data_IF_807341717792
#
_entry.id   IF_807341717792
#
_cell.length_a   1.000
_cell.length_b   1.000
_cell.length_c   1.000
_cell.angle_alpha   90.00
_cell.angle_beta   90.00
_cell.angle_gamma   90.00
#
_symmetry.space_group_name_H-M   'P 1'
#
loop_
_entity.id
_entity.type
_entity.pdbx_description
1 polymer ?
#
# COMPACT_ATOMS: atom_id res chain seq x y z
N UNK A 1 40.01 8.87 22.89
CA UNK A 1 39.59 7.46 24.54
C UNK A 1 37.86 7.10 23.68
N UNK A 2 37.78 5.55 23.90
CA UNK A 2 37.19 4.60 22.78
C UNK A 2 35.86 4.43 24.04
N UNK A 3 34.52 4.31 23.39
CA UNK A 3 33.54 4.25 24.56
C UNK A 3 33.03 2.83 23.71
N UNK A 4 32.82 1.45 24.78
CA UNK A 4 33.04 0.18 24.41
C UNK A 4 31.32 0.22 24.69
N UNK A 5 30.68 -0.71 23.71
CA UNK A 5 29.15 -0.60 23.62
C UNK A 5 29.12 -2.23 24.80
N UNK A 6 28.66 -2.40 25.77
CA UNK A 6 27.93 -3.31 26.34
C UNK A 6 26.76 -3.01 26.80
N UNK A 7 25.56 -3.88 26.58
CA UNK A 7 24.36 -4.34 27.35
C UNK A 7 23.69 -5.43 26.40
N UNK A 8 24.40 -6.44 25.89
CA UNK A 8 23.71 -7.51 26.94
C UNK A 8 22.12 -8.24 26.04
N UNK A 9 22.31 -9.55 25.54
CA UNK A 9 20.43 -9.95 25.17
C UNK A 9 19.90 -10.51 26.33
N UNK A 10 18.36 -10.13 26.20
CA UNK A 10 18.11 -10.37 27.25
C UNK A 10 16.90 -11.66 26.23
N UNK A 11 16.40 -12.44 26.56
CA UNK A 11 16.04 -13.52 26.06
C UNK A 11 14.27 -13.51 26.22
N UNK A 12 13.27 -14.33 25.11
CA UNK A 12 12.64 -14.42 24.63
C UNK A 12 11.18 -14.55 25.37
N UNK A 13 10.16 -14.25 25.59
CA UNK A 13 8.85 -14.70 25.79
C UNK A 13 8.10 -14.15 25.06
N UNK A 14 7.97 -14.81 23.83
CA UNK A 14 6.74 -14.81 22.97
C UNK A 14 5.48 -16.24 23.78
N UNK A 15 4.39 -15.58 24.12
CA UNK A 15 3.36 -16.36 24.93
C UNK A 15 2.22 -15.99 23.40
N UNK A 16 2.37 -17.15 22.85
CA UNK A 16 1.17 -17.31 21.31
C UNK A 16 -0.02 -17.52 22.17
N UNK A 17 -0.62 -17.30 22.02
CA UNK A 17 -2.46 -17.25 22.63
C UNK A 17 -3.06 -17.99 21.13
N UNK A 18 -3.32 -19.22 21.10
CA UNK A 18 -3.91 -19.44 19.72
C UNK A 18 -5.77 -19.63 20.14
N UNK A 19 -6.18 -18.68 19.70
CA UNK A 19 -7.68 -18.67 19.93
C UNK A 19 -7.82 -19.53 18.92
N UNK A 20 -8.64 -20.64 18.66
CA UNK A 20 -9.27 -21.48 17.68
C UNK A 20 -10.67 -21.07 18.32
N UNK A 21 -11.57 -20.45 17.36
CA UNK A 21 -12.33 -19.92 16.74
C UNK A 21 -13.54 -21.43 16.08
N UNK A 22 -13.60 -22.14 17.17
CA UNK A 22 -14.82 -23.23 16.72
C UNK A 22 -16.09 -22.84 16.09
N UNK A 23 -16.57 -22.64 14.91
CA UNK A 23 -17.95 -21.78 14.30
C UNK A 23 -18.45 -23.00 13.51
N UNK A 24 -19.21 -23.00 14.13
CA UNK A 24 -20.40 -24.60 13.56
C UNK A 24 -20.96 -24.23 12.47
N UNK A 25 -21.24 -24.60 11.51
CA UNK A 25 -21.71 -25.02 10.03
C UNK A 25 -23.04 -24.95 10.68
N UNK A 26 -24.07 -24.34 10.50
CA UNK A 26 -25.49 -24.04 10.65
C UNK A 26 -25.99 -23.89 9.34
N UNK A 27 -26.50 -24.72 8.27
CA UNK A 27 -26.67 -24.24 7.36
C UNK A 27 -28.31 -23.68 7.44
N UNK A 28 -28.86 -23.20 6.92
CA UNK A 28 -30.33 -22.52 6.96
C UNK A 28 -30.42 -22.20 5.25
N UNK A 29 -31.02 -23.10 4.81
CA UNK A 29 -32.10 -22.68 3.74
C UNK A 29 -33.04 -22.06 3.44
N UNK A 30 -33.46 -20.65 3.07
CA UNK A 30 -34.96 -20.46 2.25
C UNK A 30 -34.71 -18.80 2.42
N UNK A 31 -34.75 -18.87 0.89
CA UNK A 31 -35.73 -17.82 0.16
C UNK A 31 -35.96 -16.54 0.54
N UNK A 32 -35.98 -15.63 -0.38
CA UNK A 32 -37.17 -14.85 -0.62
C UNK A 32 -36.96 -13.02 -0.56
N UNK A 33 -36.52 -12.51 -1.57
CA UNK A 33 -36.24 -11.07 -1.72
C UNK A 33 -35.43 -9.66 -0.96
N UNK A 34 -34.43 -9.26 -0.84
CA UNK A 34 -34.42 -7.68 -1.23
C UNK A 34 -33.46 -7.17 0.12
N UNK A 35 -32.86 -7.17 0.44
CA UNK A 35 -31.80 -6.01 0.99
C UNK A 35 -30.55 -5.35 0.21
N UNK A 36 -30.08 -4.85 -0.94
CA UNK A 36 -29.13 -4.49 -1.59
C UNK A 36 -28.21 -3.59 -0.61
N UNK A 37 -27.50 -4.43 0.12
CA UNK A 37 -26.50 -4.34 0.72
C UNK A 37 -24.81 -4.01 -0.11
N UNK A 38 -24.43 -3.26 -1.28
CA UNK A 38 -23.22 -3.10 -1.97
C UNK A 38 -22.10 -3.07 -1.27
N UNK A 39 -21.60 -3.92 -0.50
CA UNK A 39 -20.27 -4.06 0.04
C UNK A 39 -19.35 -4.57 -1.40
N UNK A 40 -19.12 -3.66 -2.27
CA UNK A 40 -18.57 -4.16 -3.30
C UNK A 40 -16.80 -4.68 -2.71
N UNK A 41 -17.07 -5.69 -2.25
CA UNK A 41 -15.50 -6.24 -2.46
C UNK A 41 -14.71 -6.06 -3.43
N UNK A 42 -13.78 -5.06 -3.65
CA UNK A 42 -12.93 -4.88 -4.79
C UNK A 42 -11.53 -6.05 -4.64
N UNK A 43 -12.50 -7.23 -4.98
CA UNK A 43 -11.57 -8.21 -5.31
C UNK A 43 -10.44 -7.55 -6.62
N UNK A 44 -9.58 -7.39 -6.38
CA UNK A 44 -8.47 -6.34 -7.43
C UNK A 44 -8.19 -8.12 -7.72
N UNK A 45 -8.92 -8.38 -9.02
CA UNK A 45 -8.40 -9.42 -9.69
C UNK A 45 -6.54 -8.89 -10.30
N UNK A 46 -5.88 -9.62 -9.60
CA UNK A 46 -4.31 -9.33 -10.27
C UNK A 46 -4.47 -10.14 -11.43
N UNK A 47 -4.62 -9.34 -12.80
CA UNK A 47 -4.24 -9.96 -14.16
C UNK A 47 -2.62 -10.21 -14.19
N UNK A 48 -2.17 -11.26 -14.25
CA UNK A 48 -1.05 -11.59 -14.52
C UNK A 48 -0.82 -11.44 -16.05
N UNK A 49 0.58 -10.66 -16.46
CA UNK A 49 1.17 -10.08 -17.21
C UNK A 49 2.20 -9.80 -17.35
N UNK A 50 2.95 -9.80 -18.59
CA UNK A 50 4.33 -10.58 -18.29
C UNK A 50 5.49 -10.54 -17.96
N UNK A 51 6.11 -11.07 -16.89
CA UNK A 51 7.61 -11.44 -17.07
C UNK A 51 8.47 -9.67 -16.89
N UNK A 52 8.26 -9.50 -16.10
CA UNK A 52 9.35 -8.22 -15.43
C UNK A 52 8.28 -7.98 -14.16
N UNK A 53 8.42 -8.51 -12.68
CA UNK A 53 7.60 -8.00 -11.94
C UNK A 53 8.31 -6.57 -10.96
N UNK A 54 7.68 -5.48 -12.07
CA UNK A 54 7.86 -4.05 -11.43
C UNK A 54 7.56 -4.18 -9.88
N UNK A 55 7.35 -2.93 -9.37
CA UNK A 55 6.64 -2.92 -7.69
C UNK A 55 5.27 -2.34 -8.37
N UNK A 56 4.64 -3.19 -7.14
CA UNK A 56 3.01 -3.23 -6.86
C UNK A 56 2.64 -1.49 -6.92
N UNK A 57 1.63 -1.31 -7.69
CA UNK A 57 0.89 0.43 -7.12
C UNK A 57 0.80 0.09 -5.89
N UNK A 58 0.56 -0.54 -5.17
CA UNK A 58 0.51 -0.35 -3.56
C UNK A 58 1.51 -0.15 -3.00
N UNK A 59 2.57 -1.50 -3.25
CA UNK A 59 4.27 -1.12 -2.78
C UNK A 59 5.04 0.18 -2.99
N UNK A 60 4.81 1.16 -4.34
CA UNK A 60 5.17 2.08 -4.72
C UNK A 60 4.68 3.45 -3.87
N UNK A 61 3.25 3.42 -3.43
CA UNK A 61 2.53 4.61 -2.81
C UNK A 61 3.43 4.22 -1.18
N UNK A 62 3.57 2.99 -0.06
CA UNK A 62 4.02 2.49 0.87
C UNK A 62 5.49 3.10 0.77
N UNK A 63 6.41 2.40 -0.16
CA UNK A 63 7.78 3.38 -0.85
C UNK A 63 7.66 4.80 -0.37
N UNK A 64 7.04 5.51 -0.81
CA UNK A 64 6.78 7.10 -1.11
C UNK A 64 6.59 7.47 0.04
N UNK A 65 5.53 6.96 1.10
CA UNK A 65 5.06 6.71 2.13
C UNK A 65 6.25 6.87 3.23
N UNK A 66 6.72 5.98 3.26
CA UNK A 66 8.10 5.64 4.15
C UNK A 66 9.46 6.13 3.62
N UNK A 67 9.19 7.31 2.79
CA UNK A 67 9.89 8.01 2.62
C UNK A 67 11.46 7.70 1.20
N UNK A 68 10.98 6.59 0.94
CA UNK A 68 11.91 6.29 -0.34
C UNK A 68 12.07 7.06 -1.43
N UNK A 69 11.16 7.90 -1.96
CA UNK A 69 11.59 8.89 -3.00
C UNK A 69 11.37 10.60 -2.59
N UNK A 70 12.06 10.95 -1.18
CA UNK A 70 12.50 11.78 -1.07
C UNK A 70 13.59 12.68 -1.45
N UNK A 71 14.56 12.19 -1.91
CA UNK A 71 15.64 12.66 -2.77
C UNK A 71 15.27 12.49 -4.22
N UNK A 72 14.22 12.62 -4.43
CA UNK A 72 13.49 12.91 -6.13
C UNK A 72 12.18 13.77 -6.00
N UNK A 73 11.82 14.54 -4.68
CA UNK A 73 11.37 15.36 -4.62
C UNK A 73 10.06 15.59 -3.88
N UNK A 74 9.55 13.73 -3.55
CA UNK A 74 8.59 13.48 -2.94
C UNK A 74 8.32 13.45 -1.64
N UNK A 75 7.49 14.18 -0.87
CA UNK A 75 8.13 14.06 0.60
C UNK A 75 7.19 12.96 0.92
N UNK A 76 7.11 12.51 2.02
CA UNK A 76 6.85 11.46 3.06
C UNK A 76 5.79 11.50 4.00
N UNK A 77 5.01 10.21 4.75
CA UNK A 77 4.22 10.20 6.02
C UNK A 77 3.13 11.55 5.53
N UNK A 78 2.80 12.21 6.98
CA UNK A 78 1.44 13.41 6.78
C UNK A 78 1.88 14.43 5.70
N UNK A 79 3.25 14.56 5.14
CA UNK A 79 3.35 15.56 4.48
C UNK A 79 3.12 15.16 2.89
N UNK A 80 2.87 13.85 2.78
CA UNK A 80 2.92 13.44 0.96
C UNK A 80 1.21 13.82 1.19
N UNK A 81 0.40 12.52 2.48
CA UNK A 81 -1.18 13.09 2.49
C UNK A 81 -1.53 14.50 2.23
N UNK A 82 -0.92 15.46 3.01
CA UNK A 82 -1.42 16.75 2.35
C UNK A 82 -1.26 17.23 1.33
N UNK A 83 -0.14 17.19 0.53
CA UNK A 83 0.19 17.38 -0.70
C UNK A 83 -0.69 16.36 -1.78
N UNK A 84 -0.77 15.21 -1.51
CA UNK A 84 -2.19 14.96 -2.33
C UNK A 84 -3.54 15.68 -2.02
N UNK A 85 -3.97 15.86 -0.91
CA UNK A 85 -5.07 16.84 -0.59
C UNK A 85 -5.02 17.95 -1.57
N UNK A 86 -3.64 18.46 -1.32
CA UNK A 86 -3.63 20.07 -2.25
C UNK A 86 -3.27 19.78 -3.40
N UNK A 87 -3.40 18.51 -4.30
CA UNK A 87 -3.55 18.18 -5.24
C UNK A 87 -1.46 18.37 -6.08
N UNK A 88 -1.14 18.59 -5.42
CA UNK A 88 0.38 19.00 -5.55
C UNK A 88 1.18 17.86 -5.53
N UNK A 89 0.98 16.41 -5.07
CA UNK A 89 1.07 15.00 -5.66
C UNK A 89 0.38 14.22 -6.52
N UNK A 90 0.66 13.28 -7.50
CA UNK A 90 -0.05 12.76 -8.27
C UNK A 90 0.36 11.35 -8.33
N UNK A 91 -0.16 10.39 -8.71
CA UNK A 91 0.30 9.23 -9.35
C UNK A 91 1.31 9.28 -11.10
N UNK A 92 0.96 10.08 -11.35
CA UNK A 92 2.19 10.67 -11.94
C UNK A 92 3.50 10.79 -12.04
N UNK A 93 3.14 11.98 -11.12
CA UNK A 93 4.53 12.66 -10.42
C UNK A 93 5.16 11.11 -9.32
N UNK A 94 4.54 10.42 -8.55
CA UNK A 94 5.30 8.74 -7.82
C UNK A 94 5.58 8.26 -8.80
N UNK A 95 5.08 8.05 -10.08
CA UNK A 95 5.84 7.09 -11.10
C UNK A 95 7.17 7.53 -11.86
N UNK A 96 7.33 9.27 -11.94
CA UNK A 96 8.33 9.60 -12.50
C UNK A 96 9.36 9.89 -11.54
N UNK A 97 9.08 9.96 -10.17
CA UNK A 97 10.12 9.71 -9.45
C UNK A 97 10.76 8.54 -8.67
N UNK A 98 10.00 7.07 -9.10
CA UNK A 98 10.69 6.20 -8.90
C UNK A 98 11.15 5.79 -9.83
N UNK A 99 10.91 5.83 -11.57
CA UNK A 99 11.64 6.13 -12.44
C UNK A 99 12.99 6.48 -12.11
N UNK A 100 13.16 7.67 -11.70
CA UNK A 100 14.34 8.57 -11.85
C UNK A 100 14.87 7.90 -10.15
N UNK A 101 14.93 6.98 -9.93
CA UNK A 101 14.82 6.61 -8.11
C UNK A 101 15.57 4.55 -8.66
N UNK A 102 15.19 4.75 -10.17
CA UNK A 102 15.61 3.65 -10.37
C UNK A 102 14.81 1.77 -9.51
N UNK A 103 13.45 2.52 -8.97
CA UNK A 103 12.60 1.51 -8.54
C UNK A 103 11.82 1.22 -9.64
N UNK A 104 11.40 2.01 -10.71
CA UNK A 104 10.53 1.64 -11.89
C UNK A 104 11.33 1.21 -13.37
N UNK A 105 11.00 0.46 -14.06
CA UNK A 105 11.55 1.07 -15.77
C UNK A 105 11.16 2.16 -16.47
N UNK A 106 11.86 2.79 -17.27
CA UNK A 106 11.36 3.55 -17.81
C UNK A 106 9.90 3.21 -18.64
N UNK A 107 9.95 2.57 -19.15
CA UNK A 107 8.47 2.20 -19.82
C UNK A 107 7.19 2.22 -19.33
N UNK A 108 7.15 2.36 -17.81
CA UNK A 108 6.53 2.49 -16.94
C UNK A 108 6.03 3.96 -17.02
N UNK A 109 6.57 4.94 -17.24
CA UNK A 109 5.44 5.98 -17.63
C UNK A 109 5.09 6.59 -18.66
N UNK A 110 4.93 5.77 -19.69
CA UNK A 110 3.98 5.25 -20.87
C UNK A 110 2.72 4.64 -19.77
N UNK A 111 2.44 4.16 -19.54
CA UNK A 111 1.77 2.62 -18.64
C UNK A 111 0.52 3.41 -17.89
N UNK A 112 -0.55 3.93 -18.89
CA UNK A 112 -2.05 4.58 -18.22
C UNK A 112 -2.47 3.66 -17.33
N UNK A 113 -2.21 2.44 -17.36
CA UNK A 113 -3.40 1.67 -16.21
C UNK A 113 -2.46 1.44 -15.34
N UNK A 114 -1.20 1.77 -15.10
CA UNK A 114 -0.17 1.03 -13.95
C UNK A 114 -0.19 2.89 -13.21
N UNK A 115 -0.44 3.87 -14.11
CA UNK A 115 -0.23 5.47 -13.73
C UNK A 115 -1.82 5.95 -12.94
N UNK A 116 -2.59 4.81 -13.17
CA UNK A 116 -3.78 5.44 -12.81
C UNK A 116 -4.10 4.19 -11.14
N UNK A 117 -3.47 3.23 -11.44
CA UNK A 117 -3.50 1.99 -10.01
C UNK A 117 -2.76 2.91 -9.15
N UNK A 118 -1.93 3.35 -9.52
CA UNK A 118 -0.81 4.21 -8.31
C UNK A 118 -1.71 5.42 -7.79
N UNK A 119 -2.24 6.01 -8.74
CA UNK A 119 -3.21 7.29 -8.16
C UNK A 119 -4.53 6.89 -7.27
N UNK A 120 -5.30 5.93 -8.18
CA UNK A 120 -6.33 4.95 -7.07
C UNK A 120 -5.38 4.82 -5.65
N UNK A 121 -4.63 4.22 -5.46
CA UNK A 121 -3.68 3.43 -4.06
C UNK A 121 -3.72 5.42 -3.22
N UNK A 122 -2.98 5.70 -3.69
CA UNK A 122 -2.04 7.36 -3.32
C UNK A 122 -3.80 8.17 -2.94
N UNK A 123 -4.93 8.19 -3.30
CA UNK A 123 -6.34 8.42 -3.36
C UNK A 123 -6.89 7.72 -2.03
N UNK A 124 -6.34 6.45 -1.94
CA UNK A 124 -7.20 5.68 -0.80
C UNK A 124 -5.99 5.93 0.47
N UNK A 125 -4.92 5.88 0.48
CA UNK A 125 -3.92 6.20 1.26
C UNK A 125 -4.35 7.77 1.90
N UNK A 126 -4.46 9.06 1.01
CA UNK A 126 -5.01 10.18 1.97
C UNK A 126 -6.55 10.16 1.96
N UNK A 127 -7.42 9.39 1.83
CA UNK A 127 -8.30 9.12 2.21
C UNK A 127 -8.92 8.49 3.81
N UNK A 128 -8.16 7.65 4.06
CA UNK A 128 -7.43 7.04 5.78
C UNK A 128 -6.90 7.99 6.67
N UNK A 129 -5.98 9.04 6.29
CA UNK A 129 -5.76 10.15 7.04
C UNK A 129 -6.46 11.37 6.67
N UNK A 130 -7.48 11.31 6.46
CA UNK A 130 -8.29 12.53 6.58
C UNK A 130 -8.84 13.06 7.98
N UNK A 131 -8.60 14.14 8.47
CA UNK A 131 -9.06 14.83 9.38
C UNK A 131 -10.19 15.92 9.62
#
# INVERSE_FOLDING_TARGET
MKITYLINSALIVVTTISLTSGIASAQSMTNGNEEVKTATRSQILSDNSPNASYLQPFNLVSLAYQGGLTQQGIPSGGTLIAERQNRKVNGESLVKAAVQANKLPEQVLSDRSYINAVNVQLTSLSREFSF
#
